data_IF_758583763916
#
_entry.id   IF_758583763916
#
_cell.length_a   1.000
_cell.length_b   1.000
_cell.length_c   1.000
_cell.angle_alpha   90.00
_cell.angle_beta   90.00
_cell.angle_gamma   90.00
#
_symmetry.space_group_name_H-M   'P 1'
#
loop_
_entity.id
_entity.type
_entity.pdbx_description
1 polymer ?
#
# COMPACT_ATOMS: atom_id res chain seq x y z
N UNK A 1 42.20 5.37 21.38
CA UNK A 1 42.77 4.69 21.19
C UNK A 1 42.85 3.93 23.06
N UNK A 2 41.06 3.42 23.34
CA UNK A 2 41.00 2.74 24.95
C UNK A 2 40.02 1.08 24.26
N UNK A 3 40.07 1.06 22.48
CA UNK A 3 39.44 0.15 22.81
C UNK A 3 40.35 -1.23 22.27
N UNK A 4 41.50 -1.01 22.19
CA UNK A 4 42.46 -1.67 21.81
C UNK A 4 43.48 -2.42 23.23
N UNK A 5 43.42 -1.38 23.83
CA UNK A 5 43.86 -1.69 25.24
C UNK A 5 42.95 -2.82 25.90
N UNK A 6 41.58 -2.99 25.73
CA UNK A 6 40.68 -4.19 26.18
C UNK A 6 40.72 -5.27 25.43
N UNK A 7 41.22 -5.25 24.23
CA UNK A 7 41.47 -6.65 23.61
C UNK A 7 42.96 -7.02 24.17
N UNK A 8 43.82 -6.41 24.40
CA UNK A 8 45.34 -7.18 24.75
C UNK A 8 44.89 -7.82 26.30
N UNK A 9 44.01 -7.27 27.55
CA UNK A 9 43.83 -8.15 28.46
C UNK A 9 43.01 -9.15 28.34
N UNK A 10 41.80 -9.83 27.35
CA UNK A 10 41.79 -10.61 27.27
C UNK A 10 42.40 -11.54 26.74
N UNK A 11 43.70 -11.54 25.80
CA UNK A 11 44.75 -12.48 25.15
C UNK A 11 45.60 -13.26 26.47
N UNK A 12 45.38 -12.85 27.58
CA UNK A 12 45.99 -13.69 28.45
C UNK A 12 45.31 -15.47 29.03
N UNK A 13 44.42 -15.44 28.68
CA UNK A 13 43.40 -16.71 29.07
C UNK A 13 42.95 -17.51 27.90
N UNK A 14 42.99 -17.39 26.70
CA UNK A 14 42.20 -17.96 25.64
C UNK A 14 43.23 -18.38 24.72
N UNK A 15 43.51 -20.04 24.18
CA UNK A 15 43.69 -20.35 22.89
C UNK A 15 43.80 -19.42 21.42
N UNK A 16 44.55 -19.75 21.12
CA UNK A 16 44.76 -18.53 19.59
C UNK A 16 43.87 -19.47 18.63
N UNK A 17 43.50 -20.53 18.56
CA UNK A 17 42.21 -20.88 18.04
C UNK A 17 40.55 -20.48 18.28
N UNK A 18 40.80 -20.67 19.83
CA UNK A 18 39.42 -20.23 20.00
C UNK A 18 39.21 -18.47 20.02
N UNK A 19 40.20 -17.80 19.99
CA UNK A 19 40.77 -16.11 19.51
C UNK A 19 40.24 -15.90 17.94
N UNK A 20 40.80 -17.09 17.64
CA UNK A 20 40.65 -16.25 15.43
C UNK A 20 38.57 -16.92 15.51
N UNK A 21 37.70 -18.03 15.95
CA UNK A 21 37.25 -18.82 16.02
C UNK A 21 36.23 -17.46 16.46
N UNK A 22 36.26 -16.93 17.51
CA UNK A 22 35.52 -15.66 17.93
C UNK A 22 35.48 -14.35 16.60
N UNK A 23 36.61 -14.10 16.57
CA UNK A 23 36.62 -12.97 15.07
C UNK A 23 35.84 -13.84 13.88
N UNK A 24 36.26 -15.07 13.25
CA UNK A 24 35.16 -14.73 12.62
C UNK A 24 33.92 -15.20 12.61
N UNK A 25 33.32 -15.79 13.65
CA UNK A 25 32.02 -15.47 14.52
C UNK A 25 31.57 -13.97 13.97
N UNK A 26 32.36 -12.99 15.16
CA UNK A 26 31.70 -11.77 14.68
C UNK A 26 31.64 -10.92 13.71
N UNK A 27 32.75 -11.37 12.59
CA UNK A 27 32.87 -11.16 10.88
C UNK A 27 31.56 -11.82 10.35
N UNK A 28 31.16 -13.09 10.44
CA UNK A 28 29.86 -13.21 9.55
C UNK A 28 28.67 -12.96 10.44
N UNK A 29 28.85 -12.61 11.58
CA UNK A 29 27.21 -12.06 12.26
C UNK A 29 27.49 -10.50 11.40
N UNK A 30 28.52 -9.62 11.28
CA UNK A 30 28.70 -8.70 10.62
C UNK A 30 27.63 -8.45 8.81
N UNK A 31 28.42 -9.09 8.75
CA UNK A 31 27.66 -9.58 6.91
C UNK A 31 26.53 -9.67 6.95
N UNK A 32 25.59 -10.59 7.75
CA UNK A 32 24.73 -11.48 8.14
C UNK A 32 23.75 -9.91 8.46
N UNK A 33 24.50 -9.01 9.26
CA UNK A 33 23.29 -7.96 9.86
C UNK A 33 23.80 -6.73 8.60
N UNK A 34 24.48 -6.71 7.86
CA UNK A 34 24.73 -5.94 7.06
C UNK A 34 23.64 -5.60 5.58
N UNK A 35 23.81 -7.24 5.53
CA UNK A 35 22.56 -7.98 4.48
C UNK A 35 21.79 -7.34 4.45
N UNK A 36 20.92 -7.74 5.79
CA UNK A 36 19.85 -7.26 6.41
C UNK A 36 19.13 -6.17 6.51
N UNK A 37 20.11 -4.99 6.77
CA UNK A 37 20.07 -3.65 7.08
C UNK A 37 19.86 -2.96 5.69
N UNK A 38 20.52 -3.57 4.70
CA UNK A 38 20.79 -3.38 3.34
C UNK A 38 19.45 -3.48 2.42
N UNK A 39 18.60 -4.57 2.58
CA UNK A 39 17.63 -5.26 1.79
C UNK A 39 16.57 -4.47 2.85
N UNK A 40 16.33 -3.96 3.84
CA UNK A 40 15.32 -3.37 4.96
C UNK A 40 15.33 -1.79 4.48
N UNK A 41 16.26 -1.24 4.63
CA UNK A 41 16.58 0.11 3.78
C UNK A 41 16.00 0.36 2.46
N UNK A 42 16.51 -0.44 1.48
CA UNK A 42 16.19 -0.39 0.13
C UNK A 42 14.70 -0.60 0.04
N UNK A 43 13.97 -1.57 0.85
CA UNK A 43 12.49 -1.82 0.65
C UNK A 43 12.11 -0.46 1.55
N UNK A 44 12.81 0.75 2.68
CA UNK A 44 12.12 1.65 2.68
C UNK A 44 11.99 2.28 2.22
N UNK A 45 13.58 2.95 1.42
CA UNK A 45 13.68 3.39 0.20
C UNK A 45 12.86 4.14 -1.09
N UNK A 46 11.96 2.46 -0.92
CA UNK A 46 11.51 2.65 -2.63
C UNK A 46 9.81 2.91 -1.95
N UNK A 47 9.80 2.95 -1.08
CA UNK A 47 8.07 3.13 -0.18
C UNK A 47 7.91 4.59 0.23
N UNK A 48 8.03 4.80 -1.19
CA UNK A 48 7.94 6.87 -0.86
C UNK A 48 6.25 6.81 -0.54
N UNK A 49 5.87 6.80 0.25
CA UNK A 49 4.49 7.37 1.11
C UNK A 49 3.76 8.44 -0.14
N UNK A 50 2.93 8.67 -0.81
CA UNK A 50 2.12 9.70 -1.29
C UNK A 50 1.40 9.83 -0.35
N UNK A 51 1.53 11.17 0.28
CA UNK A 51 0.44 11.84 1.10
C UNK A 51 -0.42 12.33 0.86
N UNK A 52 -1.63 11.60 1.14
CA UNK A 52 -2.99 12.00 0.57
C UNK A 52 -3.48 13.36 0.78
N UNK A 53 -4.05 14.08 0.11
CA UNK A 53 -4.23 15.64 0.56
C UNK A 53 -5.24 15.48 1.62
N UNK A 54 -5.60 16.82 2.14
CA UNK A 54 -5.89 16.68 3.65
C UNK A 54 -7.33 16.55 3.25
N UNK A 55 -8.57 15.51 3.76
CA UNK A 55 -9.50 14.97 3.07
C UNK A 55 -10.49 14.41 4.38
N UNK A 56 -11.51 14.36 4.39
CA UNK A 56 -12.59 13.38 5.13
C UNK A 56 -11.39 12.09 5.49
N UNK A 57 -11.75 11.21 6.66
CA UNK A 57 -11.08 10.52 7.15
C UNK A 57 -12.04 9.11 6.29
N UNK A 58 -13.06 9.24 6.33
CA UNK A 58 -13.89 8.03 5.27
C UNK A 58 -13.33 8.23 3.94
N UNK A 59 -12.79 9.21 3.03
CA UNK A 59 -12.29 9.15 1.88
C UNK A 59 -11.10 8.84 1.89
N UNK A 60 -10.23 9.48 2.65
CA UNK A 60 -8.46 8.99 2.66
C UNK A 60 -8.71 7.23 3.23
N UNK A 61 -9.83 6.51 4.21
CA UNK A 61 -9.72 5.35 4.70
C UNK A 61 -9.99 4.21 3.37
N UNK A 62 -11.14 5.04 2.63
CA UNK A 62 -12.12 4.15 0.86
C UNK A 62 -10.78 4.45 0.15
N UNK A 63 -9.95 5.10 0.13
CA UNK A 63 -9.33 5.47 -1.08
C UNK A 63 -8.13 4.40 -1.00
N UNK A 64 -7.09 4.68 0.18
CA UNK A 64 -6.13 3.16 1.09
C UNK A 64 -6.72 1.82 0.74
N UNK A 65 -8.10 1.66 0.85
CA UNK A 65 -8.54 0.34 0.68
C UNK A 65 -9.23 0.09 -0.70
N UNK A 66 -9.39 0.78 -1.54
CA UNK A 66 -9.19 0.77 -2.81
C UNK A 66 -7.82 0.40 -3.17
N UNK A 67 -7.04 1.10 -3.14
CA UNK A 67 -5.69 0.73 -3.52
C UNK A 67 -4.86 -0.89 -3.32
N UNK A 68 -5.80 -1.23 -2.02
CA UNK A 68 -4.89 -2.73 -1.74
C UNK A 68 -5.80 -3.27 -1.90
N UNK A 69 -6.98 -3.31 -2.52
CA UNK A 69 -7.85 -4.10 -2.77
C UNK A 69 -8.62 -4.82 -1.66
N UNK A 70 -8.69 -3.98 -0.71
CA UNK A 70 -9.43 -4.19 0.64
C UNK A 70 -10.65 -3.67 0.82
N UNK A 71 -11.45 -3.62 -0.21
CA UNK A 71 -12.71 -2.23 -0.02
C UNK A 71 -14.06 -2.70 -0.17
N UNK A 72 -15.16 -2.36 0.10
CA UNK A 72 -16.33 -2.50 0.30
C UNK A 72 -16.94 -2.63 -1.12
N UNK A 73 -16.09 -3.35 -2.17
CA UNK A 73 -16.69 -3.79 -3.17
C UNK A 73 -17.22 -4.94 -3.03
N UNK A 74 -18.51 -5.65 -3.67
CA UNK A 74 -18.81 -7.22 -4.16
C UNK A 74 -17.52 -8.05 -4.38
N UNK A 75 -16.13 -7.43 -5.33
CA UNK A 75 -15.24 -8.49 -5.36
C UNK A 75 -14.72 -9.43 -4.41
N UNK A 76 -14.70 -8.01 -3.49
CA UNK A 76 -13.82 -8.26 -2.10
C UNK A 76 -14.53 -8.93 -0.78
N UNK A 77 -16.39 -8.08 -1.06
CA UNK A 77 -16.85 -8.90 -0.01
C UNK A 77 -17.42 -10.30 -0.22
N UNK A 78 -17.38 -10.66 -1.14
CA UNK A 78 -17.47 -11.82 -2.09
C UNK A 78 -16.70 -12.92 -1.28
N UNK A 79 -15.14 -12.68 -1.66
CA UNK A 79 -14.12 -13.50 -1.04
C UNK A 79 -14.62 -13.52 0.67
N UNK A 80 -15.05 -12.57 0.87
CA UNK A 80 -15.12 -12.94 2.69
C UNK A 80 -16.24 -13.48 2.89
N UNK A 81 -17.22 -13.85 2.07
CA UNK A 81 -18.35 -14.42 2.24
C UNK A 81 -19.49 -13.35 2.86
N UNK A 82 -19.50 -12.46 2.24
CA UNK A 82 -20.47 -11.29 3.56
C UNK A 82 -21.52 -11.14 1.79
N UNK A 83 -21.21 -11.39 0.63
CA UNK A 83 -22.36 -10.93 -0.34
C UNK A 83 -22.45 -12.48 -0.94
N UNK A 84 -23.60 -12.51 -2.10
CA UNK A 84 -23.93 -13.56 -2.60
C UNK A 84 -23.21 -13.84 -4.10
N UNK A 85 -22.87 -13.02 -5.14
CA UNK A 85 -22.57 -12.31 -5.66
C UNK A 85 -21.43 -11.02 -6.06
N UNK A 86 -20.06 -11.57 -7.12
CA UNK A 86 -19.38 -10.40 -7.35
C UNK A 86 -19.44 -9.65 -8.18
N UNK A 87 -20.82 -10.01 -9.27
CA UNK A 87 -21.02 -9.27 -10.22
C UNK A 87 -21.27 -7.78 -9.65
N UNK A 88 -20.72 -7.24 -10.47
CA UNK A 88 -21.65 -5.50 -10.93
C UNK A 88 -22.95 -5.49 -11.27
N UNK A 89 -23.67 -5.01 -10.64
CA UNK A 89 -25.34 -4.21 -11.02
C UNK A 89 -25.25 -3.05 -12.64
N UNK A 90 -23.94 -3.18 -12.77
CA UNK A 90 -23.95 -2.07 -14.40
C UNK A 90 -24.42 -2.94 -15.44
N UNK A 91 -24.23 -3.84 -15.23
CA UNK A 91 -24.50 -4.75 -16.69
C UNK A 91 -24.07 -6.62 -16.10
N UNK A 92 -24.10 -6.61 -15.06
CA UNK A 92 -24.44 -8.06 -14.21
C UNK A 92 -23.51 -9.09 -15.12
N UNK A 93 -22.42 -8.74 -16.01
CA UNK A 93 -20.75 -9.71 -16.59
C UNK A 93 -19.44 -9.13 -15.83
N UNK A 94 -19.56 -8.22 -15.51
CA UNK A 94 -18.20 -7.56 -15.49
C UNK A 94 -18.24 -8.07 -13.25
N UNK A 95 -17.00 -8.25 -12.88
CA UNK A 95 -16.93 -8.50 -11.87
C UNK A 95 -16.77 -6.77 -10.90
N UNK A 96 -17.09 -6.76 -9.89
CA UNK A 96 -17.20 -5.08 -9.17
C UNK A 96 -15.61 -5.18 -8.33
N UNK A 97 -14.61 -4.79 -9.38
CA UNK A 97 -13.60 -4.53 -8.36
C UNK A 97 -12.80 -3.00 -8.81
N UNK A 98 -12.00 -2.62 -8.16
CA UNK A 98 -11.42 -1.57 -8.38
C UNK A 98 -11.09 -0.63 -9.62
N UNK A 99 -10.53 -1.84 -10.54
CA UNK A 99 -10.39 -1.61 -12.08
C UNK A 99 -11.61 -1.02 -12.94
N UNK A 100 -12.66 -1.77 -12.23
CA UNK A 100 -13.69 -1.78 -13.23
C UNK A 100 -14.40 -0.50 -12.37
N UNK A 101 -14.43 -0.37 -11.44
CA UNK A 101 -15.33 1.03 -10.90
C UNK A 101 -14.40 2.43 -11.61
N UNK A 102 -13.47 2.43 -11.42
CA UNK A 102 -12.24 3.20 -11.93
C UNK A 102 -12.21 3.60 -13.14
N UNK A 103 -12.29 2.99 -13.78
CA UNK A 103 -11.96 2.96 -15.49
C UNK A 103 -13.07 2.40 -16.21
N UNK A 104 -13.99 1.23 -15.83
CA UNK A 104 -15.09 1.18 -17.20
C UNK A 104 -16.74 1.05 -16.37
N UNK A 105 -16.79 1.24 -15.04
CA UNK A 105 -18.23 0.84 -14.48
C UNK A 105 -19.21 2.14 -14.82
N UNK A 106 -20.67 1.80 -16.50
CA UNK A 106 -21.42 2.63 -16.38
C UNK A 106 -22.14 3.22 -15.34
N UNK A 107 -22.33 3.07 -14.03
CA UNK A 107 -22.81 3.80 -13.13
C UNK A 107 -22.33 5.11 -12.83
N UNK A 108 -20.80 4.95 -13.28
CA UNK A 108 -19.91 6.06 -12.45
C UNK A 108 -19.34 7.07 -13.71
N UNK A 109 -20.23 6.16 -14.80
CA UNK A 109 -19.90 7.35 -16.17
C UNK A 109 -19.34 8.67 -16.19
N UNK A 110 -20.62 9.56 -15.55
CA UNK A 110 -20.30 10.79 -15.23
C UNK A 110 -19.06 11.30 -14.30
N UNK A 111 -18.97 10.73 -13.18
CA UNK A 111 -18.08 11.22 -12.35
C UNK A 111 -16.86 10.71 -12.79
N UNK A 112 -17.05 9.46 -13.46
CA UNK A 112 -15.35 9.45 -14.57
C UNK A 112 -14.91 10.39 -15.17
N UNK A 113 -15.65 10.60 -16.07
CA UNK A 113 -15.55 11.80 -17.39
C UNK A 113 -15.41 13.34 -16.35
N UNK A 114 -15.18 13.43 -15.36
CA UNK A 114 -15.24 14.73 -14.64
C UNK A 114 -13.77 14.33 -14.02
N UNK A 115 -13.17 13.14 -13.61
CA UNK A 115 -11.79 12.92 -12.87
C UNK A 115 -11.31 12.99 -14.53
N UNK A 116 -11.55 12.30 -15.51
CA UNK A 116 -10.66 12.21 -16.50
C UNK A 116 -10.43 14.16 -17.32
N UNK A 117 -11.89 14.98 -17.10
CA UNK A 117 -10.80 15.95 -17.88
C UNK A 117 -10.32 16.95 -16.89
N UNK A 118 -10.49 16.86 -15.31
CA UNK A 118 -9.47 17.37 -14.26
C UNK A 118 -7.78 16.26 -14.73
N UNK A 119 -7.92 15.41 -15.23
CA UNK A 119 -6.53 14.41 -14.92
C UNK A 119 -6.10 14.91 -16.17
N UNK A 120 -6.63 15.25 -17.79
CA UNK A 120 -6.04 15.37 -18.99
C UNK A 120 -5.36 14.76 -19.55
N UNK A 121 -5.21 13.22 -18.81
CA UNK A 121 -4.05 12.28 -18.98
C UNK A 121 -5.36 10.82 -19.25
N UNK A 122 -5.27 9.79 -20.11
CA UNK A 122 -5.25 8.97 -20.38
C UNK A 122 -5.38 8.23 -18.56
N UNK A 123 -6.70 7.62 -17.90
CA UNK A 123 -6.98 6.95 -16.88
C UNK A 123 -6.58 5.78 -17.08
N UNK A 124 -5.46 5.08 -15.95
CA UNK A 124 -4.86 4.04 -15.66
C UNK A 124 -4.92 3.92 -14.20
N UNK A 125 -4.65 2.65 -13.87
CA UNK A 125 -4.60 2.41 -12.36
C UNK A 125 -3.28 3.02 -11.65
N UNK A 126 -2.53 3.08 -12.72
CA UNK A 126 -1.24 3.20 -12.18
C UNK A 126 -1.10 4.65 -11.93
N UNK A 127 -1.49 5.72 -12.59
CA UNK A 127 -1.84 6.68 -12.72
C UNK A 127 -2.58 7.35 -11.58
N UNK A 128 -4.03 6.58 -11.22
CA UNK A 128 -5.03 6.97 -10.29
C UNK A 128 -4.60 7.20 -8.87
N UNK A 129 -3.39 6.07 -8.62
CA UNK A 129 -3.39 4.85 -7.44
C UNK A 129 -2.11 5.86 -6.83
N UNK A 130 -1.24 6.57 -7.83
CA UNK A 130 0.13 6.09 -7.61
C UNK A 130 1.25 7.57 -8.00
N UNK A 131 0.39 8.01 -8.37
CA UNK A 131 0.49 9.29 -8.71
C UNK A 131 0.04 10.76 -8.11
N UNK A 132 0.38 11.84 -7.70
CA UNK A 132 -0.37 12.74 -6.33
C UNK A 132 -1.56 13.37 -7.31
N UNK A 133 -1.46 13.67 -8.93
CA UNK A 133 -2.68 13.97 -9.38
C UNK A 133 -3.67 13.13 -9.69
N UNK A 134 -3.41 12.06 -9.42
CA UNK A 134 -4.65 10.77 -9.77
C UNK A 134 -4.82 10.73 -8.16
N UNK A 135 -4.41 10.55 -7.41
CA UNK A 135 -4.58 10.60 -6.26
C UNK A 135 -5.52 11.63 -5.37
N UNK A 136 -5.63 12.60 -5.86
CA UNK A 136 -6.22 14.04 -5.72
C UNK A 136 -7.92 13.84 -6.35
N UNK A 137 -7.58 13.30 -7.93
CA UNK A 137 -9.03 12.89 -8.48
C UNK A 137 -9.46 11.81 -8.38
N UNK A 138 -8.72 10.60 -7.49
CA UNK A 138 -9.41 9.65 -7.05
C UNK A 138 -10.37 9.86 -5.77
N UNK A 139 -9.71 10.44 -4.71
CA UNK A 139 -10.20 10.66 -3.67
C UNK A 139 -11.49 11.68 -3.69
N UNK A 140 -11.57 12.91 -5.11
CA UNK A 140 -12.79 14.26 -5.53
C UNK A 140 -13.73 12.77 -5.49
N UNK A 141 -13.49 11.63 -6.74
CA UNK A 141 -14.34 10.65 -6.98
C UNK A 141 -14.77 9.73 -6.24
N UNK A 142 -14.13 9.60 -4.89
CA UNK A 142 -14.50 9.00 -4.39
C UNK A 142 -15.79 9.63 -3.03
N UNK A 143 -15.48 11.32 -2.88
CA UNK A 143 -16.28 11.93 -2.19
C UNK A 143 -17.76 12.23 -2.92
N UNK A 144 -17.68 12.19 -3.93
CA UNK A 144 -18.67 12.60 -4.99
C UNK A 144 -19.74 11.28 -5.41
N UNK A 145 -18.74 10.09 -5.45
CA UNK A 145 -19.63 8.59 -5.33
C UNK A 145 -20.03 8.25 -4.39
N UNK A 146 -19.35 8.12 -3.38
CA UNK A 146 -18.99 7.67 -2.21
C UNK A 146 -18.83 5.45 -2.18
N UNK A 147 -18.20 5.31 -3.56
CA UNK A 147 -17.30 4.38 -4.17
C UNK A 147 -16.66 3.63 -2.98
N UNK A 148 -17.21 2.71 -2.63
CA UNK A 148 -16.28 1.64 -1.74
C UNK A 148 -15.91 2.11 -0.50
N UNK A 149 -16.56 2.93 -0.18
CA UNK A 149 -16.64 2.99 1.15
C UNK A 149 -17.78 2.68 2.05
N UNK A 150 -17.61 1.94 3.64
CA UNK A 150 -18.25 1.36 4.22
C UNK A 150 -19.93 1.52 4.35
N UNK A 151 -20.21 3.05 4.05
CA UNK A 151 -21.49 4.03 4.41
C UNK A 151 -22.52 3.39 2.87
N UNK A 152 -21.65 3.44 2.03
CA UNK A 152 -22.04 2.65 0.63
C UNK A 152 -22.42 1.52 0.62
N UNK A 153 -21.35 0.33 1.24
CA UNK A 153 -22.25 -0.77 1.12
C UNK A 153 -23.03 -0.83 2.25
N UNK A 154 -23.49 -0.21 3.75
CA UNK A 154 -24.33 -0.33 4.28
C UNK A 154 -25.93 0.60 3.35
N UNK A 155 -25.59 1.04 2.51
CA UNK A 155 -26.95 1.46 2.28
C UNK A 155 -27.37 3.47 2.73
N UNK A 156 -26.54 3.59 3.60
CA UNK A 156 -26.18 5.30 4.23
C UNK A 156 -25.76 6.26 3.25
N UNK A 157 -26.73 6.64 2.66
CA UNK A 157 -26.44 7.58 1.87
C UNK A 157 -27.00 9.24 2.51
N UNK A 158 -27.01 9.00 3.85
CA UNK A 158 -27.75 10.50 4.76
C UNK A 158 -26.60 10.51 5.25
N UNK A 159 -25.75 11.75 5.70
CA UNK A 159 -24.62 12.30 6.78
C UNK A 159 -25.30 13.74 6.72
#
# INVERSE_FOLDING_TARGET
MRIYMRQSRFQKNLDMASYLLIVFALNALALTTWDTIAYNTALTLTRKQIATPPTSREASSAFYQLKLGHCYLRDFLFKRGKVDSKVCPCNYRATQDPAHILLSCTLYKEARKKMQETTKDPLSLAFLLDTTVGVQATIAFIKETRAATQAWYKGNLDN
#
